data_IF_630751881725
#
_entry.id   IF_630751881725
#
_cell.length_a   1.000
_cell.length_b   1.000
_cell.length_c   1.000
_cell.angle_alpha   90.00
_cell.angle_beta   90.00
_cell.angle_gamma   90.00
#
_symmetry.space_group_name_H-M   'P 1'
#
loop_
_entity.id
_entity.type
_entity.pdbx_description
1 polymer ?
#
# COMPACT_ATOMS: atom_id res chain seq x y z
N UNK A 1 -7.70 -5.03 -78.71
CA UNK A 1 -8.02 -3.57 -77.49
C UNK A 1 -8.19 -4.50 -76.72
N UNK A 2 -7.71 -3.63 -75.74
CA UNK A 2 -7.20 -3.86 -74.17
C UNK A 2 -8.38 -3.68 -72.87
N UNK A 3 -8.52 -4.88 -72.53
CA UNK A 3 -9.36 -4.83 -70.68
C UNK A 3 -8.58 -4.56 -70.03
N UNK A 4 -8.81 -2.59 -69.09
CA UNK A 4 -8.11 -2.81 -67.89
C UNK A 4 -8.92 -3.16 -66.76
N UNK A 5 -9.16 -4.10 -65.95
CA UNK A 5 -9.21 -4.38 -64.81
C UNK A 5 -9.02 -3.77 -63.68
N UNK A 6 -9.59 -3.10 -63.26
CA UNK A 6 -10.04 -1.81 -61.87
C UNK A 6 -10.15 -2.51 -60.46
N UNK A 7 -8.61 -2.83 -59.74
CA UNK A 7 -9.00 -3.49 -58.83
C UNK A 7 -9.55 -2.28 -57.84
N UNK A 8 -10.65 -2.27 -57.13
CA UNK A 8 -11.12 -1.13 -55.58
C UNK A 8 -10.94 -1.55 -55.26
N UNK A 9 -9.58 -1.02 -54.15
CA UNK A 9 -9.53 -1.36 -53.09
C UNK A 9 -10.29 -0.85 -51.94
N UNK A 10 -10.92 -2.07 -51.25
CA UNK A 10 -11.79 -1.68 -50.16
C UNK A 10 -11.29 -1.56 -48.90
N UNK A 11 -10.71 -0.18 -48.73
CA UNK A 11 -10.05 0.05 -47.22
C UNK A 11 -10.56 -0.21 -46.13
N UNK A 12 -10.01 -1.63 -45.79
CA UNK A 12 -11.38 -1.87 -44.14
C UNK A 12 -10.28 -0.82 -43.26
N UNK A 13 -11.20 0.15 -43.58
CA UNK A 13 -10.99 1.47 -42.38
C UNK A 13 -11.87 0.31 -40.90
N UNK A 14 -11.12 -0.15 -40.14
CA UNK A 14 -11.28 -0.63 -38.82
C UNK A 14 -11.44 0.56 -37.87
N UNK A 15 -12.68 1.14 -37.87
CA UNK A 15 -13.25 1.09 -36.36
C UNK A 15 -12.64 0.52 -35.23
N UNK A 16 -11.49 0.79 -34.53
CA UNK A 16 -11.19 0.54 -33.33
C UNK A 16 -11.69 1.80 -32.52
N UNK A 17 -13.37 1.60 -32.37
CA UNK A 17 -14.04 2.28 -31.69
C UNK A 17 -13.69 2.17 -30.27
N UNK A 18 -12.38 2.66 -29.41
CA UNK A 18 -11.73 2.95 -28.24
C UNK A 18 -13.23 3.31 -27.41
N UNK A 19 -13.87 1.74 -27.23
CA UNK A 19 -14.31 1.50 -25.75
C UNK A 19 -13.36 2.03 -25.14
N UNK A 20 -13.48 3.27 -24.13
CA UNK A 20 -13.35 3.86 -23.21
C UNK A 20 -13.73 2.74 -22.17
N UNK A 21 -13.54 1.44 -21.49
CA UNK A 21 -14.07 0.84 -20.69
C UNK A 21 -13.50 2.01 -19.76
N UNK A 22 -14.76 2.29 -19.12
CA UNK A 22 -14.18 3.17 -17.47
C UNK A 22 -13.77 2.63 -16.53
N UNK A 23 -12.44 2.95 -16.14
CA UNK A 23 -11.48 3.02 -15.43
C UNK A 23 -12.23 2.28 -14.54
N UNK A 24 -12.64 1.05 -14.11
CA UNK A 24 -12.92 0.88 -12.50
C UNK A 24 -12.45 1.19 -11.58
N UNK A 25 -12.85 2.39 -10.33
CA UNK A 25 -12.63 2.96 -9.62
C UNK A 25 -12.12 1.98 -7.86
N UNK A 26 -10.29 2.75 -7.82
CA UNK A 26 -10.38 1.45 -6.91
C UNK A 26 -10.70 1.26 -5.58
N UNK A 27 -10.63 0.00 -5.21
CA UNK A 27 -12.12 -0.57 -4.13
C UNK A 27 -11.00 -0.69 -2.82
N UNK A 28 -10.79 0.12 -2.05
CA UNK A 28 -10.13 0.12 -0.69
C UNK A 28 -10.70 -0.57 0.47
N UNK A 29 -10.32 -2.01 1.08
CA UNK A 29 -11.43 -2.57 2.08
C UNK A 29 -10.37 -2.97 3.37
N UNK A 30 -10.54 -2.06 4.62
CA UNK A 30 -9.93 -3.34 5.47
C UNK A 30 -9.98 -4.65 5.34
N UNK A 31 -8.51 -5.32 5.28
CA UNK A 31 -8.65 -6.46 5.44
C UNK A 31 -8.36 -7.01 7.04
N UNK A 32 -7.56 -6.52 7.97
CA UNK A 32 -7.71 -6.61 9.52
C UNK A 32 -6.28 -6.82 9.82
N UNK A 33 -6.04 -6.95 11.28
CA UNK A 33 -5.16 -6.32 11.84
C UNK A 33 -3.98 -7.79 12.09
N UNK A 34 -2.77 -7.72 12.26
CA UNK A 34 -2.00 -8.78 12.65
C UNK A 34 -1.03 -8.20 13.51
N UNK A 35 -1.19 -8.62 14.83
CA UNK A 35 -0.17 -8.57 16.29
C UNK A 35 0.75 -9.53 16.04
N UNK A 36 1.70 -9.04 15.95
CA UNK A 36 3.56 -10.12 15.92
C UNK A 36 4.32 -9.58 15.48
N UNK A 37 4.95 -8.32 15.88
CA UNK A 37 6.45 -8.15 15.65
C UNK A 37 6.48 -7.52 16.98
N UNK A 38 6.25 -8.59 18.38
CA UNK A 38 7.38 -8.28 19.04
C UNK A 38 9.07 -8.64 18.85
N UNK A 39 9.64 -8.47 20.38
CA UNK A 39 10.79 -8.72 20.38
C UNK A 39 11.57 -9.86 19.33
N UNK A 40 10.90 -11.01 18.84
CA UNK A 40 11.35 -11.96 18.29
C UNK A 40 10.37 -12.50 17.19
N UNK A 41 9.40 -11.63 16.88
CA UNK A 41 8.86 -11.88 15.32
C UNK A 41 9.53 -11.69 14.24
N UNK A 42 9.75 -12.67 13.80
CA UNK A 42 10.03 -12.39 11.90
C UNK A 42 8.82 -11.60 11.48
N UNK A 43 9.51 -10.10 11.99
CA UNK A 43 8.45 -8.78 11.14
C UNK A 43 7.93 -9.15 10.00
N UNK A 44 7.07 -9.05 9.58
CA UNK A 44 6.72 -9.64 7.85
C UNK A 44 6.90 -8.44 6.83
N UNK A 45 7.87 -7.92 6.78
CA UNK A 45 8.31 -7.20 5.63
C UNK A 45 7.60 -7.97 4.46
N UNK A 46 6.64 -7.02 4.28
CA UNK A 46 5.35 -7.67 2.68
C UNK A 46 6.20 -8.21 1.39
N UNK A 47 5.91 -8.83 0.74
CA UNK A 47 6.29 -9.85 -0.35
C UNK A 47 6.98 -8.79 -1.58
N UNK A 48 6.34 -7.97 -1.48
CA UNK A 48 6.32 -7.13 -2.44
C UNK A 48 7.32 -6.00 -2.41
N UNK A 49 7.47 -5.55 -1.26
CA UNK A 49 8.31 -4.26 -0.61
C UNK A 49 7.65 -3.49 0.52
N UNK A 50 8.60 -2.70 0.89
CA UNK A 50 8.51 -1.87 2.28
C UNK A 50 8.81 -0.53 1.91
N UNK A 51 8.26 0.46 3.24
CA UNK A 51 9.21 1.73 3.30
C UNK A 51 8.71 2.22 4.74
N UNK A 52 9.92 1.84 5.33
CA UNK A 52 10.30 2.36 6.83
C UNK A 52 10.96 3.49 7.00
N UNK A 53 10.46 4.47 8.51
CA UNK A 53 10.53 5.46 8.65
C UNK A 53 11.45 5.89 9.59
N UNK A 54 12.19 6.62 9.71
CA UNK A 54 13.03 7.49 10.76
C UNK A 54 14.02 6.41 11.31
N UNK A 55 14.42 5.05 10.57
CA UNK A 55 14.99 4.11 11.36
C UNK A 55 16.36 4.60 12.25
N UNK A 56 16.40 3.28 12.90
CA UNK A 56 17.57 4.13 13.88
C UNK A 56 18.45 2.82 14.08
N UNK A 57 19.58 2.43 14.80
CA UNK A 57 20.69 1.31 14.84
C UNK A 57 20.95 1.56 16.28
N UNK A 58 20.99 0.35 17.24
CA UNK A 58 20.87 0.08 18.36
C UNK A 58 21.70 0.95 19.10
N UNK A 59 21.68 1.82 19.92
CA UNK A 59 22.53 2.81 20.41
C UNK A 59 22.66 4.26 20.19
N UNK A 60 21.81 4.17 19.01
CA UNK A 60 22.00 5.66 18.35
C UNK A 60 20.87 6.48 19.36
N UNK A 61 20.65 8.10 19.60
CA UNK A 61 20.44 8.71 20.54
C UNK A 61 18.74 8.96 19.51
N UNK A 62 17.90 9.02 20.50
CA UNK A 62 16.74 9.75 20.55
C UNK A 62 17.17 11.35 19.42
N UNK A 63 15.93 11.18 18.39
CA UNK A 63 16.16 12.30 18.07
C UNK A 63 14.87 12.68 17.20
N UNK A 64 14.48 13.83 16.62
CA UNK A 64 12.92 14.53 16.00
C UNK A 64 13.38 15.70 14.95
N UNK A 65 12.58 16.06 13.88
CA UNK A 65 12.94 16.70 12.89
C UNK A 65 11.35 17.09 12.31
N UNK A 66 11.51 18.43 11.79
CA UNK A 66 10.88 18.89 11.12
C UNK A 66 10.70 18.21 9.21
N UNK A 67 11.21 17.43 8.96
CA UNK A 67 10.87 16.41 8.04
C UNK A 67 10.23 14.62 8.05
N UNK A 68 9.40 14.69 7.19
CA UNK A 68 8.35 13.40 7.66
C UNK A 68 8.87 12.05 7.69
N UNK A 69 10.28 11.52 7.41
CA UNK A 69 10.70 10.52 6.98
C UNK A 69 11.99 10.52 7.62
N UNK A 70 12.27 11.21 8.50
CA UNK A 70 13.84 11.08 9.50
C UNK A 70 15.00 11.15 8.31
N UNK A 71 16.09 10.75 9.42
CA UNK A 71 17.62 11.21 8.03
C UNK A 71 17.76 9.55 8.09
N UNK A 72 17.08 8.50 7.77
CA UNK A 72 17.37 7.47 7.70
C UNK A 72 15.97 6.73 7.26
N UNK A 73 15.22 5.92 5.82
CA UNK A 73 14.52 5.87 5.45
C UNK A 73 14.95 4.61 4.82
N UNK A 74 14.13 3.20 5.01
CA UNK A 74 14.82 1.86 4.19
C UNK A 74 12.97 1.75 3.39
N UNK A 75 13.84 1.45 2.42
CA UNK A 75 12.70 1.48 0.83
C UNK A 75 13.06 0.36 -0.14
N UNK A 76 12.27 0.18 -0.15
CA UNK A 76 12.14 -1.11 -1.62
C UNK A 76 10.74 -0.52 -1.95
N UNK A 77 10.30 -0.36 -3.13
CA UNK A 77 8.89 0.25 -3.07
C UNK A 77 8.36 -1.24 -4.52
N UNK A 78 7.84 -1.68 -4.51
CA UNK A 78 6.84 -2.63 -5.70
C UNK A 78 7.55 -1.29 -6.72
N UNK A 79 6.99 -2.04 -7.75
CA UNK A 79 7.08 -1.52 -9.19
C UNK A 79 5.66 -0.75 -9.44
N UNK A 80 4.58 -0.85 -9.12
CA UNK A 80 3.22 -0.42 -8.80
C UNK A 80 3.21 0.56 -8.33
N UNK A 81 4.24 0.66 -7.52
CA UNK A 81 4.22 2.10 -6.20
C UNK A 81 4.88 3.00 -7.00
N UNK A 82 4.71 4.38 -7.25
CA UNK A 82 6.05 4.89 -7.89
C UNK A 82 6.40 6.00 -7.10
N UNK A 83 6.02 6.45 -5.80
CA UNK A 83 5.80 7.36 -4.82
C UNK A 83 5.56 7.10 -3.55
N UNK A 84 5.85 7.52 -2.22
CA UNK A 84 5.05 8.05 -0.94
C UNK A 84 5.86 9.07 -0.49
N UNK A 85 5.02 9.80 -0.34
CA UNK A 85 4.99 11.28 -0.20
C UNK A 85 4.30 11.59 1.42
N UNK A 86 4.71 12.85 1.99
CA UNK A 86 4.03 13.52 3.25
C UNK A 86 2.70 13.92 2.70
N UNK A 87 1.40 13.81 3.12
CA UNK A 87 0.21 14.52 3.09
C UNK A 87 -0.04 15.44 4.08
N UNK A 88 0.76 16.22 4.31
CA UNK A 88 0.54 17.40 5.77
C UNK A 88 1.88 17.68 5.93
N UNK A 89 1.87 18.79 7.21
CA UNK A 89 3.51 19.03 7.89
C UNK A 89 3.57 17.83 8.87
N UNK A 90 3.88 16.72 8.17
CA UNK A 90 4.81 15.44 8.76
C UNK A 90 6.08 16.20 9.73
N UNK A 91 6.45 15.42 10.74
CA UNK A 91 7.61 15.46 11.52
C UNK A 91 7.75 13.98 11.58
N UNK A 92 9.54 13.68 11.86
CA UNK A 92 9.64 12.76 12.40
C UNK A 92 10.06 12.06 13.72
N UNK A 93 9.69 11.11 15.09
CA UNK A 93 10.83 10.97 15.43
C UNK A 93 11.42 9.52 15.96
N UNK A 94 12.42 9.42 16.37
CA UNK A 94 13.08 8.15 15.88
C UNK A 94 13.59 7.74 17.88
N UNK A 95 13.49 6.43 18.49
CA UNK A 95 14.01 6.30 19.64
C UNK A 95 15.05 4.71 19.62
N UNK A 96 15.98 4.70 20.49
CA UNK A 96 16.25 3.31 20.83
C UNK A 96 15.64 2.70 21.26
N UNK A 97 14.47 2.66 21.94
CA UNK A 97 13.25 2.40 22.81
C UNK A 97 11.94 1.82 22.20
N UNK A 98 12.41 2.12 20.46
CA UNK A 98 11.24 2.03 19.73
C UNK A 98 11.46 -0.19 19.54
N UNK A 99 10.36 -0.41 18.71
CA UNK A 99 10.62 -2.11 18.53
C UNK A 99 11.77 -2.51 17.16
N UNK A 100 12.24 -3.33 17.88
CA UNK A 100 13.01 -3.80 16.89
C UNK A 100 12.40 -4.65 15.30
N UNK A 101 13.03 -4.31 14.87
CA UNK A 101 12.97 -4.88 13.61
C UNK A 101 14.11 -5.20 12.94
N UNK A 102 14.01 -6.81 11.49
CA UNK A 102 15.12 -6.65 11.10
C UNK A 102 15.78 -6.00 10.30
N UNK A 103 16.57 -5.37 9.50
CA UNK A 103 16.56 -4.71 8.39
C UNK A 103 16.50 -5.71 7.17
N UNK A 104 15.73 -5.71 5.90
CA UNK A 104 15.47 -6.18 4.68
C UNK A 104 16.57 -6.37 4.16
N UNK A 105 17.48 -5.42 4.07
CA UNK A 105 18.26 -4.99 3.39
C UNK A 105 19.86 -5.67 3.40
N UNK A 106 20.12 -5.71 5.05
CA UNK A 106 21.45 -5.68 5.30
C UNK A 106 21.56 -7.08 6.73
N UNK A 107 20.06 -7.58 6.79
CA UNK A 107 19.74 -8.72 8.23
C UNK A 107 20.03 -8.08 9.64
N UNK A 108 20.83 -6.75 9.31
CA UNK A 108 21.16 -6.07 10.72
C UNK A 108 19.31 -5.86 11.57
N UNK A 109 19.78 -5.97 13.11
CA UNK A 109 18.27 -5.09 13.34
C UNK A 109 18.61 -3.61 13.69
N UNK A 110 17.34 -3.13 13.49
CA UNK A 110 16.98 -2.02 13.70
C UNK A 110 15.98 -1.43 14.38
N UNK A 111 15.87 -0.02 14.87
CA UNK A 111 14.28 0.39 15.35
C UNK A 111 13.46 1.23 14.53
N UNK A 112 12.28 0.78 14.84
CA UNK A 112 11.24 1.59 13.70
C UNK A 112 10.76 2.72 14.38
N UNK A 113 11.24 3.68 13.74
CA UNK A 113 11.18 5.00 14.49
C UNK A 113 9.75 5.44 13.49
N UNK A 114 9.22 6.97 13.76
CA UNK A 114 7.83 7.20 13.16
C UNK A 114 7.86 8.30 12.37
N UNK A 115 6.73 8.95 11.58
CA UNK A 115 6.90 9.88 10.52
C UNK A 115 5.68 10.23 11.64
N UNK A 116 4.96 11.50 11.98
CA UNK A 116 3.56 11.63 12.54
C UNK A 116 3.30 12.94 12.17
N UNK A 117 1.88 13.56 12.55
CA UNK A 117 1.26 14.47 11.83
C UNK A 117 0.94 15.63 13.08
N UNK A 118 1.72 16.21 13.82
CA UNK A 118 1.42 17.15 14.94
C UNK A 118 0.42 18.23 14.79
N UNK A 119 -0.96 17.67 14.72
CA UNK A 119 -2.04 18.96 14.01
C UNK A 119 -2.79 19.35 15.54
N UNK A 120 -2.93 20.40 16.56
CA UNK A 120 -3.39 20.33 17.25
C UNK A 120 -5.12 20.71 17.22
N UNK A 121 -5.37 19.83 16.48
CA UNK A 121 -6.97 19.41 15.88
C UNK A 121 -7.66 18.14 16.11
N UNK A 122 -9.21 18.45 16.48
CA UNK A 122 -10.03 17.23 16.23
C UNK A 122 -10.17 17.15 14.67
N UNK A 123 -9.31 17.55 13.53
CA UNK A 123 -9.77 17.46 12.13
C UNK A 123 -8.93 16.49 11.85
N UNK A 124 -9.78 15.72 10.69
CA UNK A 124 -8.69 14.56 10.19
C UNK A 124 -7.24 14.84 9.87
N UNK A 125 -6.56 13.95 10.08
CA UNK A 125 -4.86 14.74 9.73
C UNK A 125 -4.57 13.70 8.31
N UNK A 126 -4.13 14.15 7.33
CA UNK A 126 -2.94 13.62 6.71
C UNK A 126 -2.20 13.08 7.11
N UNK A 127 -1.64 11.59 6.56
CA UNK A 127 -0.07 11.02 7.45
C UNK A 127 0.86 10.97 5.66
N UNK A 128 0.52 10.20 4.60
CA UNK A 128 1.07 9.84 3.90
C UNK A 128 0.16 9.65 2.34
N UNK A 129 0.63 10.30 1.28
CA UNK A 129 0.21 9.69 -0.32
C UNK A 129 0.69 8.79 -1.20
N UNK A 130 0.20 7.81 -1.09
CA UNK A 130 1.01 6.23 -1.96
C UNK A 130 0.43 7.03 -3.56
N UNK A 131 1.58 6.94 -4.27
CA UNK A 131 1.28 7.70 -6.21
C UNK A 131 1.37 5.80 -6.49
N UNK A 132 0.14 5.78 -7.55
CA UNK A 132 0.14 4.16 -7.69
C UNK A 132 1.21 4.18 -9.17
N UNK A 133 2.01 3.45 -9.67
CA UNK A 133 2.42 3.17 -10.91
C UNK A 133 1.85 2.75 -11.88
N UNK A 134 3.03 2.53 -13.14
CA UNK A 134 2.55 1.40 -13.77
C UNK A 134 2.10 0.40 -13.79
N UNK A 135 1.42 -0.72 -14.33
CA UNK A 135 0.84 -2.10 -13.77
C UNK A 135 0.47 -2.59 -13.18
N UNK A 136 -0.79 -1.59 -12.27
CA UNK A 136 -0.89 -2.33 -10.90
C UNK A 136 -1.62 -4.07 -10.66
N UNK A 137 -1.16 -4.98 -10.21
CA UNK A 137 -1.84 -5.83 -9.96
C UNK A 137 -3.79 -5.62 -9.98
N UNK A 138 -4.29 -6.69 -10.47
CA UNK A 138 -6.08 -6.73 -9.77
C UNK A 138 -6.43 -6.55 -8.11
N UNK A 139 -5.47 -6.49 -7.43
CA UNK A 139 -5.28 -6.69 -6.27
C UNK A 139 -3.98 -6.69 -5.53
N UNK A 140 -3.67 -6.03 -4.69
CA UNK A 140 -2.80 -6.01 -3.38
C UNK A 140 -3.23 -5.14 -2.24
N UNK A 141 -2.41 -5.61 -1.31
CA UNK A 141 -2.45 -5.40 -0.32
C UNK A 141 -1.23 -4.22 1.26
N UNK A 142 -2.01 -3.32 1.59
CA UNK A 142 -0.98 -2.45 1.97
C UNK A 142 -1.07 -2.19 3.29
N UNK A 143 -0.16 -2.98 4.38
CA UNK A 143 0.21 -2.75 5.89
C UNK A 143 0.67 -1.60 5.97
N UNK A 144 0.01 -0.76 7.33
CA UNK A 144 0.53 0.48 7.50
C UNK A 144 1.04 -0.41 9.02
N UNK A 145 2.31 0.20 9.23
CA UNK A 145 2.74 0.20 10.53
C UNK A 145 2.61 1.18 11.65
N UNK A 146 2.51 0.54 12.78
CA UNK A 146 2.90 1.05 13.97
C UNK A 146 3.33 0.49 14.65
N UNK A 147 3.85 1.54 15.30
CA UNK A 147 5.37 0.93 16.74
C UNK A 147 4.46 1.50 18.19
N UNK A 148 4.00 0.60 19.35
CA UNK A 148 3.58 0.87 20.70
C UNK A 148 4.75 0.89 21.15
N UNK A 149 6.09 0.61 21.02
CA UNK A 149 6.70 0.88 22.33
C UNK A 149 7.41 1.60 23.07
N UNK A 150 7.06 3.27 22.79
CA UNK A 150 7.32 3.94 23.30
C UNK A 150 6.50 5.27 24.10
N UNK A 151 5.21 4.21 24.05
CA UNK A 151 4.11 4.94 24.37
C UNK A 151 2.69 5.01 24.29
N UNK A 152 1.71 5.29 24.88
CA UNK A 152 0.53 5.29 24.11
C UNK A 152 -0.10 6.42 23.34
N UNK A 153 0.79 6.55 22.42
CA UNK A 153 0.73 7.82 21.79
C UNK A 153 1.12 7.38 20.52
N UNK A 154 1.92 6.11 19.91
CA UNK A 154 2.73 5.87 18.47
C UNK A 154 1.61 4.89 18.20
N UNK A 155 0.32 5.50 18.11
CA UNK A 155 -0.89 4.84 17.08
C UNK A 155 -1.84 5.83 17.34
N UNK A 156 -2.65 5.27 15.93
CA UNK A 156 -3.82 6.12 15.55
C UNK A 156 -5.10 5.74 16.86
N UNK A 157 -6.15 6.25 16.60
CA UNK A 157 -7.48 5.78 16.92
C UNK A 157 -8.17 5.59 15.71
N UNK A 158 -7.83 5.95 14.42
CA UNK A 158 -8.72 5.79 13.68
C UNK A 158 -7.97 6.02 12.21
N UNK A 159 -7.98 5.05 11.18
CA UNK A 159 -7.08 4.82 10.01
C UNK A 159 -8.39 5.10 9.03
N UNK A 160 -7.72 5.65 8.02
CA UNK A 160 -8.33 5.46 6.56
C UNK A 160 -7.70 5.69 5.28
N UNK A 161 -7.81 4.89 4.50
CA UNK A 161 -7.12 4.68 3.08
C UNK A 161 -8.48 5.28 2.03
N UNK A 162 -8.08 6.36 1.08
CA UNK A 162 -8.78 7.35 0.21
C UNK A 162 -7.93 7.37 -0.82
N UNK A 163 -8.68 6.92 -2.26
CA UNK A 163 -8.64 7.44 -3.05
C UNK A 163 -8.79 9.28 -3.29
N UNK A 164 -8.03 9.58 -3.49
CA UNK A 164 -7.75 11.42 -3.48
C UNK A 164 -7.62 11.72 -5.41
N UNK A 165 -7.22 11.06 -5.74
CA UNK A 165 -7.10 11.07 -7.80
C UNK A 165 -6.96 10.01 -8.19
N UNK A 166 -7.06 10.16 -9.57
CA UNK A 166 -7.34 9.37 -10.53
C UNK A 166 -8.43 8.71 -11.23
N UNK A 167 -8.83 7.36 -11.71
CA UNK A 167 -10.27 7.08 -12.38
C UNK A 167 -11.24 7.30 -11.47
N UNK A 168 -11.20 6.96 -10.04
CA UNK A 168 -12.12 6.60 -8.73
C UNK A 168 -11.91 7.29 -7.46
N UNK A 169 -12.87 6.80 -6.82
CA UNK A 169 -13.44 7.31 -5.61
C UNK A 169 -13.22 6.45 -4.52
N UNK A 170 -12.27 5.16 -4.53
CA UNK A 170 -11.40 4.36 -3.44
C UNK A 170 -11.74 5.13 -1.88
N UNK A 171 -12.67 4.45 -0.74
CA UNK A 171 -12.28 4.89 0.32
C UNK A 171 -12.81 3.70 1.23
N UNK A 172 -11.57 3.38 1.99
CA UNK A 172 -11.53 2.08 3.21
C UNK A 172 -12.85 2.18 4.36
N UNK A 173 -13.38 4.02 4.10
CA UNK A 173 -14.32 4.08 5.48
C UNK A 173 -13.30 4.45 7.02
N UNK A 174 -13.57 4.81 7.86
CA UNK A 174 -12.41 5.24 9.57
C UNK A 174 -12.77 3.80 9.82
N UNK A 175 -11.39 3.06 9.74
CA UNK A 175 -11.31 2.35 10.90
C UNK A 175 -10.36 2.17 12.38
N UNK A 176 -11.25 1.67 12.84
CA UNK A 176 -11.16 2.30 14.62
C UNK A 176 -9.79 1.05 14.96
N UNK A 177 -8.75 1.92 15.59
CA UNK A 177 -8.02 1.30 15.65
C UNK A 177 -7.42 1.34 17.19
N UNK A 178 -7.66 0.00 18.04
CA UNK A 178 -6.87 -0.23 19.31
C UNK A 178 -5.53 -0.64 19.50
N UNK A 179 -4.96 -0.15 20.81
CA UNK A 179 -3.52 -0.37 21.17
C UNK A 179 -3.98 -1.90 21.74
N UNK A 180 -2.79 -2.45 21.08
CA UNK A 180 -2.66 -3.82 21.76
C UNK A 180 -1.66 -3.29 22.83
N UNK A 181 -2.33 -4.57 24.13
CA UNK A 181 -1.90 -4.37 25.26
C UNK A 181 -0.50 -4.58 25.90
N UNK A 182 0.05 -5.99 24.33
CA UNK A 182 0.99 -6.21 24.68
C UNK A 182 2.42 -5.79 23.63
N UNK A 183 2.72 -4.67 23.80
CA UNK A 183 3.75 -3.63 23.26
C UNK A 183 4.72 -4.02 22.31
N UNK A 184 4.00 -4.11 20.61
CA UNK A 184 5.09 -4.29 19.66
C UNK A 184 4.66 -3.77 18.25
N UNK A 185 5.58 -4.15 17.34
CA UNK A 185 4.53 -3.24 15.89
C UNK A 185 3.38 -4.05 15.43
N UNK A 186 2.17 -3.14 15.01
CA UNK A 186 1.13 -3.85 14.65
C UNK A 186 1.18 -3.74 13.17
N UNK A 187 0.60 -4.12 12.42
CA UNK A 187 0.28 -4.18 10.91
C UNK A 187 -1.73 -4.21 10.79
N UNK A 188 -1.72 -3.05 10.44
CA UNK A 188 -3.03 -2.83 9.06
C UNK A 188 -3.08 -2.82 7.85
N UNK A 189 -3.82 -3.89 7.50
CA UNK A 189 -3.60 -4.42 6.27
C UNK A 189 -5.31 -3.82 5.88
N UNK A 190 -4.86 -2.82 4.56
CA UNK A 190 -5.89 -2.84 3.72
C UNK A 190 -5.51 -2.86 2.04
N UNK A 191 -6.64 -3.77 1.78
CA UNK A 191 -6.76 -4.22 0.54
C UNK A 191 -7.03 -3.69 -0.64
N UNK A 192 -6.38 -3.17 -1.42
CA UNK A 192 -7.00 -2.47 -2.96
C UNK A 192 -6.75 -3.42 -3.68
N UNK A 193 -8.12 -3.02 -4.47
CA UNK A 193 -8.33 -3.74 -5.93
C UNK A 193 -8.32 -2.62 -6.82
N UNK A 194 -8.47 -2.67 -8.18
CA UNK A 194 -8.47 -2.58 -9.53
C UNK A 194 -8.21 -1.08 -9.26
N UNK A 195 -6.52 -0.52 -8.50
CA UNK A 195 -6.57 0.93 -8.64
C UNK A 195 -5.49 0.84 -10.35
N UNK A 196 -5.14 1.98 -10.56
CA UNK A 196 -5.26 2.62 -11.88
C UNK A 196 -3.82 3.07 -11.70
N UNK A 197 -2.89 3.23 -12.88
CA UNK A 197 -1.69 4.31 -13.11
C UNK A 197 -2.01 5.79 -12.87
N UNK A 198 -1.76 5.95 -11.87
CA UNK A 198 -1.55 7.72 -11.65
C UNK A 198 -2.94 7.57 -10.62
N UNK A 199 -3.31 7.03 -10.04
CA UNK A 199 -4.15 6.81 -8.45
C UNK A 199 -3.24 7.45 -7.73
N UNK A 200 -4.10 8.60 -6.63
CA UNK A 200 -3.27 8.27 -5.25
C UNK A 200 -4.13 7.84 -4.07
N UNK A 201 -3.44 7.43 -3.33
CA UNK A 201 -4.23 6.91 -2.03
C UNK A 201 -3.50 7.58 -0.60
N UNK A 202 -4.11 8.12 -0.70
CA UNK A 202 -3.95 8.94 1.05
C UNK A 202 -4.46 8.42 2.17
N UNK A 203 -3.53 8.77 3.02
CA UNK A 203 -3.93 7.58 4.29
C UNK A 203 -3.82 8.72 5.41
N UNK A 204 -5.04 8.67 5.97
CA UNK A 204 -5.29 9.90 7.00
C UNK A 204 -6.05 9.23 8.07
N UNK A 205 -6.52 10.13 9.01
CA UNK A 205 -7.03 9.01 10.02
C UNK A 205 -7.10 10.83 11.60
N UNK A 206 -7.31 9.67 12.54
CA UNK A 206 -7.72 10.65 13.83
C UNK A 206 -7.00 10.35 15.09
N UNK A 207 -6.89 11.05 15.93
CA UNK A 207 -5.78 10.88 17.39
C UNK A 207 -6.86 11.68 18.53
N UNK A 208 -7.31 11.02 19.68
CA UNK A 208 -8.60 11.32 19.85
C UNK A 208 -8.09 10.92 21.87
N UNK A 209 -7.27 10.07 21.95
CA UNK A 209 -6.96 9.61 23.01
C UNK A 209 -5.82 10.47 24.10
N UNK A 210 -5.91 11.33 23.05
CA UNK A 210 -4.17 11.85 24.07
C UNK A 210 -4.87 13.49 24.67
N UNK A 211 -5.96 14.15 24.08
CA UNK A 211 -6.73 15.19 24.00
C UNK A 211 -6.68 16.23 23.23
N UNK A 212 -7.21 17.33 23.09
CA UNK A 212 -6.25 18.46 22.05
C UNK A 212 -5.31 18.87 21.87
N UNK A 213 -4.05 18.22 22.34
CA UNK A 213 -2.71 19.16 22.26
C UNK A 213 -1.82 17.78 22.60
N UNK A 214 -1.89 16.97 22.41
CA UNK A 214 -0.62 15.97 22.14
C UNK A 214 -0.95 14.68 21.06
N UNK A 215 -1.86 14.88 20.36
CA UNK A 215 -2.40 13.51 19.48
C UNK A 215 -1.94 14.00 18.53
N UNK A 216 -1.12 12.72 17.90
CA UNK A 216 -0.06 12.66 16.52
C UNK A 216 -0.56 11.19 15.77
N UNK A 217 -1.36 11.92 14.54
CA UNK A 217 -1.49 10.28 13.61
C UNK A 217 0.25 9.79 13.60
N UNK A 218 0.31 8.88 13.55
CA UNK A 218 1.90 7.87 13.53
C UNK A 218 1.66 7.32 12.64
N UNK A 219 2.68 6.61 12.27
CA UNK A 219 3.70 5.57 11.36
C UNK A 219 4.76 5.27 11.27
N UNK A 220 4.58 4.34 11.44
CA UNK A 220 6.53 3.19 11.52
C UNK A 220 6.94 3.00 10.02
N UNK A 221 5.75 2.70 9.32
CA UNK A 221 6.00 2.43 7.52
C UNK A 221 5.07 1.56 7.05
N UNK A 222 5.41 1.44 5.46
CA UNK A 222 3.81 0.77 4.94
C UNK A 222 4.89 -0.42 4.46
N UNK A 223 4.04 -1.58 4.18
CA UNK A 223 4.21 -2.84 3.68
C UNK A 223 3.39 -3.32 2.70
N UNK A 224 4.02 -3.99 1.60
CA UNK A 224 3.61 -4.46 0.31
C UNK A 224 3.48 -5.79 0.31
N UNK A 225 2.02 -6.66 0.03
CA UNK A 225 1.99 -7.56 -0.52
C UNK A 225 0.83 -7.84 -1.58
N UNK A 226 1.16 -8.85 -2.69
CA UNK A 226 0.60 -9.37 -3.63
C UNK A 226 -0.20 -10.83 -3.16
N UNK A 227 -1.68 -10.81 -3.01
CA UNK A 227 -1.92 -12.37 -3.32
C UNK A 227 -1.88 -12.76 -4.25
N UNK A 228 -0.62 -14.29 -5.16
CA UNK A 228 -1.40 -14.67 -6.17
C UNK A 228 -2.54 -14.92 -6.50
N UNK A 229 -3.82 -14.33 -7.28
CA UNK A 229 -4.79 -14.85 -7.21
C UNK A 229 -4.40 -16.59 -7.77
N UNK A 230 -5.63 -17.03 -7.34
CA UNK A 230 -5.46 -18.74 -7.61
C UNK A 230 -5.53 -19.06 -9.03
N UNK A 231 -4.26 -19.53 -9.99
CA UNK A 231 -4.41 -19.47 -11.24
C UNK A 231 -5.63 -19.97 -12.32
N UNK A 232 -6.44 -19.19 -12.24
CA UNK A 232 -7.68 -19.23 -12.82
C UNK A 232 -7.84 -19.20 -14.30
N UNK A 233 -6.42 -19.25 -15.10
CA UNK A 233 -5.89 -19.12 -16.42
C UNK A 233 -5.85 -20.99 -16.36
N UNK A 234 -5.59 -22.01 -15.40
CA UNK A 234 -5.33 -23.14 -15.96
C UNK A 234 -6.33 -23.89 -16.41
N UNK A 235 -7.63 -23.48 -16.06
CA UNK A 235 -9.11 -23.69 -16.26
C UNK A 235 -9.15 -23.54 -17.64
N UNK A 236 -8.94 -22.33 -18.25
CA UNK A 236 -9.61 -22.27 -19.56
C UNK A 236 -8.32 -23.29 -20.87
N UNK A 237 -7.32 -23.53 -20.46
CA UNK A 237 -6.62 -24.65 -20.55
C UNK A 237 -7.02 -26.05 -21.22
N UNK A 238 -7.24 -26.47 -19.79
CA UNK A 238 -8.42 -27.66 -20.00
C UNK A 238 -9.00 -27.88 -20.45
N UNK A 239 -10.34 -26.48 -20.56
CA UNK A 239 -11.62 -26.38 -21.63
C UNK A 239 -11.04 -27.08 -22.68
N UNK A 240 -9.76 -25.88 -23.62
CA UNK A 240 -9.59 -25.97 -24.86
C UNK A 240 -9.03 -27.74 -25.36
N UNK A 241 -8.23 -28.13 -24.37
CA UNK A 241 -7.62 -29.61 -24.99
C UNK A 241 -8.75 -30.59 -24.63
N UNK A 242 -10.01 -30.78 -23.95
CA UNK A 242 -11.00 -31.40 -23.88
C UNK A 242 -11.26 -31.51 -25.19
N UNK A 243 -11.86 -30.31 -25.80
CA UNK A 243 -12.49 -30.01 -27.26
C UNK A 243 -11.68 -30.10 -28.31
N UNK A 244 -10.30 -30.34 -28.09
CA UNK A 244 -9.44 -30.74 -28.82
C UNK A 244 -9.02 -32.31 -28.98
N UNK A 245 -9.28 -33.00 -28.11
CA UNK A 245 -9.23 -33.88 -28.01
C UNK A 245 -10.97 -35.10 -28.31
N UNK A 246 -11.64 -34.34 -28.37
CA UNK A 246 -12.80 -34.87 -28.51
C UNK A 246 -13.34 -35.14 -30.09
N UNK A 247 -12.40 -34.19 -30.64
CA UNK A 247 -12.64 -33.79 -32.42
C UNK A 247 -11.85 -34.99 -33.00
N UNK A 248 -11.48 -36.14 -32.44
CA UNK A 248 -10.70 -36.82 -32.61
C UNK A 248 -10.95 -38.50 -33.12
N UNK A 249 -12.22 -38.42 -32.02
CA UNK A 249 -12.72 -40.09 -31.94
C UNK A 249 -13.64 -40.47 -32.59
N UNK A 250 -13.76 -39.38 -33.79
CA UNK A 250 -15.14 -39.89 -35.06
C UNK A 250 -14.34 -40.03 -36.29
N UNK A 251 -13.30 -40.08 -36.62
CA UNK A 251 -12.74 -40.85 -37.96
C UNK A 251 -12.16 -42.50 -37.95
#
# INVERSE_FOLDING_TARGET
>A
MSRRIRIVGIGCLLLISMLQANALSAVIEYAGKVNDAGPWGAAFLGTDGYDLYATSLPGEPTSTGGVPFGPVRLTLLPSYVSSISAAGANSYYRSNSYQQLINPQTGTIVHAGLTYNFSPSNQEKGLLSLAIGPNPPPVFYVGYLTDTGDGAWDYPDALRFRQTSGSGAGNSGLVITDQDANFGVDFFFFKVSQAAPGDVITISGYETQCGVNWCNLTAAGLVFTQIPEPASGLFLCLGLAGFIMRSRRGR
#
